data_IF_652573124821
#
_entry.id   IF_652573124821
#
_cell.length_a   1.000
_cell.length_b   1.000
_cell.length_c   1.000
_cell.angle_alpha   90.00
_cell.angle_beta   90.00
_cell.angle_gamma   90.00
#
_symmetry.space_group_name_H-M   'P 1'
#
loop_
_entity.id
_entity.type
_entity.pdbx_description
1 polymer ?
#
# COMPACT_ATOMS: atom_id res chain seq x y z
N UNK A 1 21.26 27.95 -26.56
CA UNK A 1 19.58 27.54 -26.71
C UNK A 1 19.30 27.46 -24.92
N UNK A 2 18.64 28.01 -24.84
CA UNK A 2 17.66 28.40 -23.25
C UNK A 2 17.37 26.57 -22.84
N UNK A 3 18.11 26.79 -21.75
CA UNK A 3 17.95 25.54 -20.65
C UNK A 3 16.86 25.16 -19.97
N UNK A 4 16.23 26.23 -20.07
CA UNK A 4 14.92 25.90 -19.80
C UNK A 4 13.74 25.61 -20.44
N UNK A 5 13.42 25.37 -21.94
CA UNK A 5 12.69 24.49 -22.90
C UNK A 5 13.36 23.28 -23.06
N UNK A 6 14.66 22.59 -22.62
CA UNK A 6 14.82 21.46 -22.36
C UNK A 6 14.69 21.01 -21.30
N UNK A 7 14.56 21.48 -20.30
CA UNK A 7 13.93 21.21 -19.05
C UNK A 7 12.68 20.78 -18.67
N UNK A 8 11.87 21.35 -19.64
CA UNK A 8 10.34 21.69 -20.14
C UNK A 8 10.44 20.24 -20.53
N UNK A 9 11.10 19.97 -22.03
CA UNK A 9 11.06 18.52 -22.60
C UNK A 9 11.09 17.63 -21.36
N UNK A 10 12.44 17.53 -20.59
CA UNK A 10 13.03 16.43 -19.74
C UNK A 10 11.55 16.05 -19.42
N UNK A 11 10.94 16.86 -18.27
CA UNK A 11 9.94 16.91 -17.58
C UNK A 11 8.48 15.99 -18.36
N UNK A 12 8.14 16.50 -19.68
CA UNK A 12 7.49 16.12 -20.37
C UNK A 12 7.44 14.36 -20.43
N UNK A 13 8.31 13.94 -21.15
CA UNK A 13 9.08 13.06 -20.94
C UNK A 13 8.99 11.85 -19.72
N UNK A 14 9.36 12.60 -18.66
CA UNK A 14 9.39 12.23 -17.66
C UNK A 14 8.02 11.94 -17.10
N UNK A 15 7.07 12.67 -17.14
CA UNK A 15 5.38 12.35 -16.86
C UNK A 15 5.07 11.54 -17.29
N UNK A 16 5.11 11.81 -18.97
CA UNK A 16 4.39 10.94 -19.83
C UNK A 16 5.03 9.21 -19.74
N UNK A 17 6.56 8.60 -19.19
CA UNK A 17 6.46 7.55 -19.45
C UNK A 17 6.14 7.39 -18.01
N UNK A 18 5.90 7.75 -16.53
CA UNK A 18 5.01 7.21 -15.87
C UNK A 18 3.40 7.34 -15.58
N UNK A 19 3.10 8.38 -16.48
CA UNK A 19 1.54 7.85 -17.18
C UNK A 19 1.20 6.66 -17.54
N UNK A 20 2.00 5.87 -18.29
CA UNK A 20 2.15 4.35 -19.19
C UNK A 20 2.40 3.48 -17.74
N UNK A 21 2.94 3.68 -16.59
CA UNK A 21 2.49 2.32 -15.42
C UNK A 21 1.30 2.80 -14.70
N UNK A 22 0.23 3.70 -15.69
CA UNK A 22 -0.46 3.82 -14.76
C UNK A 22 -1.27 4.78 -13.77
N UNK A 23 0.17 5.75 -13.35
CA UNK A 23 0.01 7.43 -12.71
C UNK A 23 -0.77 8.04 -13.32
N UNK A 24 -2.08 8.56 -12.88
CA UNK A 24 -2.73 9.69 -13.08
C UNK A 24 -2.83 10.64 -11.97
N UNK A 25 -1.94 10.84 -10.54
CA UNK A 25 -2.48 11.67 -9.23
C UNK A 25 -1.47 12.41 -9.46
N UNK A 26 -1.05 13.54 -9.90
CA UNK A 26 0.09 14.24 -9.33
C UNK A 26 -0.21 15.31 -8.30
N UNK A 27 0.64 14.93 -6.96
CA UNK A 27 0.52 15.80 -5.83
C UNK A 27 1.83 17.01 -5.62
N UNK A 28 1.43 18.30 -5.67
CA UNK A 28 2.43 19.44 -5.80
C UNK A 28 2.40 20.54 -4.51
N UNK A 29 3.43 20.63 -4.55
CA UNK A 29 3.82 21.55 -3.71
C UNK A 29 4.51 22.86 -4.29
N UNK A 30 4.41 24.36 -3.98
CA UNK A 30 5.03 24.95 -4.86
C UNK A 30 6.64 25.01 -4.17
N UNK A 31 7.10 25.20 -5.29
CA UNK A 31 8.54 26.02 -5.75
C UNK A 31 9.09 25.96 -7.00
N UNK A 32 10.08 27.11 -7.20
CA UNK A 32 10.71 27.49 -8.65
C UNK A 32 11.59 26.11 -8.86
N UNK A 33 12.23 25.68 -8.26
CA UNK A 33 12.98 24.11 -8.66
C UNK A 33 12.00 23.34 -9.20
N UNK A 34 10.80 23.33 -9.14
CA UNK A 34 9.76 22.19 -9.53
C UNK A 34 9.09 22.51 -10.65
N UNK A 35 9.23 23.67 -10.97
CA UNK A 35 8.47 24.24 -12.27
C UNK A 35 8.58 23.98 -13.72
N UNK A 36 9.47 23.22 -13.79
CA UNK A 36 9.46 22.11 -15.23
C UNK A 36 8.44 21.24 -15.00
N UNK A 37 8.21 20.28 -14.14
CA UNK A 37 7.68 19.18 -13.46
C UNK A 37 6.45 19.40 -13.49
N UNK A 38 6.12 21.16 -12.78
CA UNK A 38 4.50 21.40 -12.35
C UNK A 38 3.80 21.85 -13.97
N UNK A 39 4.61 22.69 -14.35
CA UNK A 39 4.43 22.96 -15.80
C UNK A 39 3.84 21.55 -16.74
N UNK A 40 4.75 21.04 -16.68
CA UNK A 40 4.59 19.98 -17.68
C UNK A 40 3.23 18.97 -17.21
N UNK A 41 3.17 18.88 -15.64
CA UNK A 41 2.00 18.41 -15.20
C UNK A 41 0.57 19.15 -15.59
N UNK A 42 0.44 20.30 -15.46
CA UNK A 42 -0.75 21.29 -15.43
C UNK A 42 -1.20 21.34 -16.94
N UNK A 43 -0.02 21.19 -17.98
CA UNK A 43 -0.49 21.27 -19.57
C UNK A 43 -1.06 20.10 -20.11
N UNK A 44 -0.85 18.40 -19.32
CA UNK A 44 -1.37 17.57 -19.83
C UNK A 44 -2.47 16.61 -18.99
N UNK A 45 -3.97 17.10 -19.41
CA UNK A 45 -5.15 16.58 -19.22
C UNK A 45 -5.13 15.25 -18.72
N UNK A 46 -3.93 14.08 -19.32
CA UNK A 46 -3.92 12.84 -18.39
C UNK A 46 -3.89 13.08 -16.83
N UNK A 47 -3.46 14.28 -16.26
CA UNK A 47 -3.23 13.77 -14.86
C UNK A 47 -4.07 14.67 -13.90
N UNK A 48 -4.23 14.40 -13.04
CA UNK A 48 -5.40 14.97 -12.19
C UNK A 48 -4.27 15.62 -11.36
N UNK A 49 -3.99 16.73 -10.89
CA UNK A 49 -2.99 17.50 -9.95
C UNK A 49 -4.15 17.91 -8.80
N UNK A 50 -3.48 17.84 -7.61
CA UNK A 50 -3.59 17.96 -6.11
C UNK A 50 -2.69 19.13 -5.60
N UNK A 51 -3.21 20.30 -5.26
CA UNK A 51 -1.81 21.10 -4.45
C UNK A 51 -2.33 20.88 -3.17
N UNK A 52 -1.34 21.52 -2.77
CA UNK A 52 -0.87 21.57 -1.14
C UNK A 52 0.35 22.43 -0.70
N UNK A 53 0.51 23.26 0.42
CA UNK A 53 1.26 24.12 1.08
C UNK A 53 2.51 23.56 1.75
N UNK A 54 1.85 22.84 2.16
CA UNK A 54 2.96 21.83 3.16
C UNK A 54 3.24 20.26 2.54
N UNK A 55 4.32 20.29 2.73
CA UNK A 55 5.02 18.72 1.79
C UNK A 55 4.74 17.49 2.71
N UNK A 56 4.79 17.85 3.61
CA UNK A 56 4.37 16.81 4.68
C UNK A 56 3.30 16.22 4.70
N UNK A 57 2.05 17.28 4.53
CA UNK A 57 0.67 16.69 4.67
C UNK A 57 0.47 16.24 2.90
N UNK A 58 0.76 17.01 2.37
CA UNK A 58 0.83 16.53 0.86
C UNK A 58 1.07 15.28 0.55
N UNK A 59 2.20 14.53 0.78
CA UNK A 59 2.77 13.41 0.50
C UNK A 59 2.09 12.60 1.50
N UNK A 60 1.43 12.77 2.75
CA UNK A 60 0.07 11.57 2.94
C UNK A 60 -0.99 11.94 2.15
N UNK A 61 -1.36 13.38 1.96
CA UNK A 61 -2.26 13.05 0.99
C UNK A 61 -2.38 12.18 -0.02
N UNK A 62 -1.35 12.09 -1.07
CA UNK A 62 -0.57 11.13 -1.87
C UNK A 62 -0.60 9.76 -1.39
N UNK A 63 -0.80 9.49 -0.59
CA UNK A 63 -0.49 7.89 0.44
C UNK A 63 -2.17 7.31 0.35
N UNK A 64 -2.85 8.52 0.57
CA UNK A 64 -4.08 8.20 0.86
C UNK A 64 -4.77 8.27 -0.51
N UNK A 65 -4.60 8.79 -1.66
CA UNK A 65 -4.54 8.26 -2.96
C UNK A 65 -4.49 7.33 -3.75
N UNK A 66 -3.27 6.90 -3.24
CA UNK A 66 -2.67 5.78 -3.58
C UNK A 66 -3.28 4.55 -3.11
N UNK A 67 -3.66 4.47 -1.77
CA UNK A 67 -4.75 3.93 -1.23
C UNK A 67 -5.96 3.65 -1.60
N UNK A 68 -6.34 4.37 -2.29
CA UNK A 68 -7.93 4.60 -2.32
C UNK A 68 -7.81 4.04 -3.88
N UNK A 69 -7.48 4.91 -4.79
CA UNK A 69 -6.97 4.59 -6.43
C UNK A 69 -6.51 3.34 -6.77
N UNK A 70 -5.39 2.70 -5.92
CA UNK A 70 -4.40 1.48 -6.29
C UNK A 70 -3.41 2.14 -7.28
N UNK A 71 -3.53 2.92 -7.69
CA UNK A 71 -2.79 3.49 -8.56
C UNK A 71 -1.45 4.26 -8.12
N UNK A 72 -0.09 4.29 -8.96
CA UNK A 72 0.66 5.28 -8.39
C UNK A 72 0.54 6.33 -8.50
N UNK A 73 1.08 6.92 -7.07
CA UNK A 73 1.17 8.79 -7.38
C UNK A 73 1.87 9.53 -6.88
N UNK A 74 2.41 10.47 -7.55
CA UNK A 74 3.63 11.12 -7.74
C UNK A 74 3.61 12.55 -7.09
N UNK A 75 4.67 12.63 -6.24
CA UNK A 75 4.55 14.03 -5.70
C UNK A 75 5.97 14.81 -6.01
N UNK A 76 5.58 15.89 -6.30
CA UNK A 76 6.53 17.16 -6.69
C UNK A 76 6.66 18.15 -6.08
N UNK A 77 8.33 18.19 -5.16
CA UNK A 77 8.38 19.27 -4.74
C UNK A 77 9.72 19.65 -5.09
N UNK A 78 9.91 20.80 -4.50
CA UNK A 78 11.15 21.70 -4.57
C UNK A 78 12.22 21.43 -4.02
N UNK A 79 13.53 21.51 -4.41
CA UNK A 79 14.54 20.53 -3.47
C UNK A 79 14.66 21.64 -2.18
N UNK A 80 15.94 21.13 -1.59
CA UNK A 80 15.65 21.42 0.01
C UNK A 80 15.30 20.76 1.36
N UNK A 81 14.87 21.39 2.04
CA UNK A 81 13.96 20.86 2.97
C UNK A 81 13.24 20.28 2.97
N UNK A 82 12.23 20.52 1.58
CA UNK A 82 10.80 20.47 0.99
C UNK A 82 10.76 18.70 0.92
N UNK A 83 11.92 18.15 1.13
CA UNK A 83 12.50 16.93 0.28
C UNK A 83 12.08 16.06 2.20
N UNK A 84 12.72 16.84 2.62
CA UNK A 84 12.75 16.08 4.34
C UNK A 84 11.65 15.91 4.60
N UNK A 85 10.71 16.83 4.48
CA UNK A 85 9.11 16.67 4.79
C UNK A 85 8.41 15.32 4.17
N UNK A 86 9.00 14.41 3.00
CA UNK A 86 8.15 13.41 2.78
C UNK A 86 8.74 12.21 2.91
N UNK A 87 9.38 12.36 4.28
CA UNK A 87 10.11 11.26 4.82
C UNK A 87 9.41 10.16 5.62
N UNK A 88 8.76 10.66 6.44
CA UNK A 88 7.37 10.28 7.32
C UNK A 88 6.35 9.61 6.24
N UNK A 89 5.76 9.77 5.09
CA UNK A 89 5.13 9.33 3.78
C UNK A 89 5.86 8.36 3.52
N UNK A 90 6.93 8.68 2.62
CA UNK A 90 7.56 7.48 2.23
C UNK A 90 8.11 6.34 2.92
N UNK A 91 8.08 6.32 4.55
CA UNK A 91 8.47 4.78 5.09
C UNK A 91 7.23 4.18 5.47
N UNK A 92 5.91 5.10 5.72
CA UNK A 92 4.60 4.46 5.60
C UNK A 92 3.88 3.77 4.40
N UNK A 93 4.88 4.47 3.63
CA UNK A 93 4.03 3.42 1.74
C UNK A 93 4.76 2.22 1.71
N UNK A 94 6.21 2.02 2.35
CA UNK A 94 6.93 1.08 2.82
C UNK A 94 6.67 -0.17 3.34
N UNK A 95 5.73 0.23 4.48
CA UNK A 95 4.99 -0.19 5.65
C UNK A 95 3.63 -0.99 4.92
N UNK A 96 3.15 -0.47 4.31
CA UNK A 96 1.56 -0.42 3.88
C UNK A 96 1.32 -1.45 2.14
N UNK A 97 2.72 -0.84 1.79
CA UNK A 97 2.50 -1.01 0.29
C UNK A 97 2.01 -0.43 -0.80
N UNK A 98 1.21 0.79 -0.54
CA UNK A 98 1.11 1.86 -1.62
C UNK A 98 2.12 2.57 -2.14
N UNK A 99 1.83 2.12 -3.47
CA UNK A 99 3.20 3.38 -4.69
C UNK A 99 3.39 4.74 -4.52
N UNK A 100 4.08 5.15 -4.38
CA UNK A 100 4.52 6.56 -4.32
C UNK A 100 5.78 6.99 -5.56
N UNK A 101 5.83 7.91 -6.22
CA UNK A 101 7.04 8.32 -6.89
C UNK A 101 7.01 9.54 -6.63
N UNK A 102 8.09 9.96 -5.84
CA UNK A 102 8.90 10.82 -5.10
C UNK A 102 9.79 11.74 -6.32
N UNK A 103 9.05 12.83 -7.05
CA UNK A 103 10.07 13.68 -8.19
C UNK A 103 10.27 14.55 -7.61
N UNK A 104 11.96 14.58 -6.81
CA UNK A 104 12.04 15.83 -6.13
C UNK A 104 13.05 16.71 -6.95
N UNK A 105 13.01 18.00 -7.42
CA UNK A 105 13.53 18.73 -7.94
C UNK A 105 14.72 19.19 -7.33
N UNK A 106 15.90 19.23 -7.70
CA UNK A 106 17.11 19.71 -7.40
C UNK A 106 17.75 20.58 -7.80
N UNK A 107 18.91 21.38 -7.20
CA UNK A 107 19.66 22.18 -7.83
C UNK A 107 20.50 21.15 -8.57
N UNK A 108 21.77 21.49 -9.71
CA UNK A 108 22.26 20.92 -10.71
C UNK A 108 23.31 20.59 -9.80
N UNK A 109 24.64 19.83 -9.82
CA UNK A 109 25.48 19.50 -9.09
C UNK A 109 26.22 20.64 -8.83
N UNK A 110 26.21 21.47 -9.81
CA UNK A 110 27.46 22.50 -9.63
C UNK A 110 27.17 23.51 -8.69
N UNK A 111 26.12 23.24 -8.30
CA UNK A 111 25.61 24.04 -6.85
C UNK A 111 25.47 23.84 -5.33
N UNK A 112 26.02 22.19 -5.49
CA UNK A 112 25.94 21.70 -4.90
C UNK A 112 27.20 22.02 -3.10
N UNK A 113 26.84 21.67 -1.94
CA UNK A 113 27.79 22.62 -1.08
C UNK A 113 28.66 23.54 -1.51
N UNK A 114 28.09 24.54 -2.06
CA UNK A 114 28.64 25.56 -2.64
C UNK A 114 28.18 27.03 -1.88
N UNK A 115 27.39 26.29 -0.81
CA UNK A 115 26.50 27.79 0.08
C UNK A 115 25.53 28.31 -1.11
N UNK A 116 24.95 27.70 -2.32
CA UNK A 116 23.48 28.24 -2.55
C UNK A 116 22.34 27.90 -2.17
N UNK A 117 21.61 28.73 -2.11
CA UNK A 117 19.92 28.92 -1.24
C UNK A 117 19.15 27.32 -1.78
N UNK A 118 18.86 26.98 -0.63
CA UNK A 118 18.05 25.61 -0.52
C UNK A 118 18.46 24.95 -1.51
N UNK A 119 20.10 24.31 -1.66
CA UNK A 119 20.95 22.94 -1.93
C UNK A 119 21.02 22.44 -0.74
N UNK A 120 20.53 21.17 -0.99
CA UNK A 120 21.25 20.19 0.03
C UNK A 120 21.89 18.88 -0.99
N UNK A 121 22.28 17.76 -0.19
CA UNK A 121 22.69 16.67 -0.51
C UNK A 121 21.90 15.34 -0.73
N UNK A 122 20.13 15.72 -1.73
CA UNK A 122 19.34 14.78 -1.78
C UNK A 122 19.06 13.64 -2.71
N UNK A 123 20.20 13.20 -3.61
CA UNK A 123 20.68 11.85 -3.87
C UNK A 123 20.91 10.89 -2.32
N UNK A 124 20.32 9.73 -2.12
CA UNK A 124 20.36 9.25 -0.82
C UNK A 124 19.68 9.44 0.50
N UNK A 125 19.23 10.69 0.48
CA UNK A 125 18.49 11.33 1.45
C UNK A 125 17.59 10.67 2.43
N UNK A 126 16.75 9.71 1.61
CA UNK A 126 16.12 8.73 2.08
C UNK A 126 16.95 7.28 2.41
N UNK A 127 17.91 7.43 2.59
CA UNK A 127 18.76 6.17 3.30
C UNK A 127 18.30 4.45 1.91
N UNK A 128 18.17 3.52 2.98
CA UNK A 128 17.62 2.44 2.76
C UNK A 128 16.09 2.10 2.60
N UNK A 129 14.73 3.09 2.76
CA UNK A 129 13.31 3.00 2.78
C UNK A 129 12.94 3.32 1.77
N UNK A 130 13.66 4.30 0.12
CA UNK A 130 12.97 3.53 -0.90
C UNK A 130 12.98 2.24 -1.56
N UNK A 131 11.95 1.89 -2.13
CA UNK A 131 11.87 0.61 -2.93
C UNK A 131 12.94 0.93 -3.89
N UNK A 132 12.87 1.81 -4.69
CA UNK A 132 13.95 2.17 -5.68
C UNK A 132 14.58 3.66 -5.52
N UNK A 133 15.68 3.92 -6.16
CA UNK A 133 15.96 4.98 -6.33
C UNK A 133 16.44 5.70 -8.02
N UNK A 134 16.24 6.69 -7.93
CA UNK A 134 16.92 6.86 -9.64
C UNK A 134 17.51 8.45 -9.35
N UNK A 135 18.90 8.93 -9.46
CA UNK A 135 19.53 10.56 -9.56
C UNK A 135 19.49 10.76 -11.05
N UNK A 136 18.79 11.43 -11.86
CA UNK A 136 18.99 12.16 -12.86
C UNK A 136 19.83 12.75 -13.33
N UNK A 137 20.78 12.61 -14.33
CA UNK A 137 21.34 13.90 -14.94
C UNK A 137 20.94 14.95 -15.09
N UNK A 138 21.24 16.21 -15.26
CA UNK A 138 20.84 17.22 -15.40
C UNK A 138 20.26 17.15 -16.77
N UNK A 139 19.02 18.46 -17.33
CA UNK A 139 18.84 17.86 -18.71
C UNK A 139 19.88 18.15 -19.67
N UNK A 140 20.68 17.47 -20.68
CA UNK A 140 21.28 17.75 -21.75
C UNK A 140 20.56 16.91 -22.99
N UNK A 141 21.66 17.81 -24.16
CA UNK A 141 20.91 17.13 -25.48
C UNK A 141 21.77 15.83 -25.58
N UNK A 142 22.80 15.60 -24.99
CA UNK A 142 24.15 14.45 -25.26
C UNK A 142 23.15 13.27 -24.32
N UNK A 143 22.69 13.28 -23.45
CA UNK A 143 21.21 11.77 -23.38
C UNK A 143 20.08 11.59 -24.20
N UNK A 144 20.02 10.53 -24.70
CA UNK A 144 19.26 10.31 -25.64
C UNK A 144 18.03 9.95 -24.69
N UNK A 145 16.65 10.66 -25.51
CA UNK A 145 15.23 10.46 -24.97
C UNK A 145 14.67 9.00 -24.90
N UNK A 146 15.38 7.85 -25.13
CA UNK A 146 15.33 6.65 -25.08
C UNK A 146 15.81 5.62 -23.64
N UNK A 147 17.35 6.67 -23.52
CA UNK A 147 18.30 6.76 -21.93
C UNK A 147 17.06 6.73 -20.77
N UNK A 148 16.40 8.31 -21.17
CA UNK A 148 15.49 8.62 -19.78
C UNK A 148 14.25 7.96 -19.90
N UNK A 149 13.46 7.42 -21.03
CA UNK A 149 12.56 6.41 -20.98
C UNK A 149 13.04 5.28 -20.74
N UNK A 150 13.88 4.36 -20.88
CA UNK A 150 14.36 3.41 -20.10
C UNK A 150 14.44 3.08 -19.05
N UNK A 151 15.18 4.10 -18.19
CA UNK A 151 15.76 4.59 -16.79
C UNK A 151 14.18 4.33 -15.84
N UNK A 152 13.46 5.21 -16.30
CA UNK A 152 12.35 5.29 -15.84
C UNK A 152 11.09 4.18 -15.82
N UNK A 153 11.08 3.19 -16.95
CA UNK A 153 10.60 2.26 -17.26
C UNK A 153 11.38 1.24 -15.78
N UNK A 154 12.45 1.16 -15.68
CA UNK A 154 13.35 0.37 -14.75
C UNK A 154 12.31 0.45 -13.28
N UNK A 155 12.47 1.23 -13.29
CA UNK A 155 12.06 2.14 -11.93
C UNK A 155 10.74 1.48 -11.59
N UNK A 156 9.99 2.06 -12.36
CA UNK A 156 8.52 1.61 -12.36
C UNK A 156 8.14 0.31 -12.45
N UNK A 157 8.92 -0.62 -13.26
CA UNK A 157 8.89 -1.94 -13.40
C UNK A 157 9.38 -2.89 -12.23
N UNK A 158 10.32 -1.87 -11.31
CA UNK A 158 11.16 -2.37 -9.83
C UNK A 158 9.50 -1.70 -8.92
N UNK A 159 9.10 -0.33 -9.15
CA UNK A 159 8.53 -0.68 -7.97
C UNK A 159 7.00 -0.90 -7.99
N UNK A 160 6.76 -2.16 -7.13
CA UNK A 160 5.52 -2.82 -6.77
C UNK A 160 4.94 -2.57 -5.30
N UNK A 161 5.96 -2.07 -4.50
CA UNK A 161 4.85 -1.49 -3.90
C UNK A 161 6.05 -0.36 -2.52
N UNK A 162 5.73 0.33 -1.88
CA UNK A 162 6.65 1.29 -1.08
C UNK A 162 6.75 2.51 -2.60
N UNK A 163 7.80 3.09 -1.90
CA UNK A 163 8.32 3.99 -2.80
C UNK A 163 9.41 4.57 -3.61
N UNK A 164 9.33 5.25 -4.83
CA UNK A 164 10.35 5.49 -5.65
C UNK A 164 10.85 7.03 -5.52
N UNK A 165 11.82 7.40 -5.23
CA UNK A 165 12.92 8.52 -5.26
C UNK A 165 13.16 8.66 -6.78
N UNK A 166 12.97 9.82 -6.92
CA UNK A 166 13.85 10.16 -8.72
C UNK A 166 13.70 11.47 -8.38
N UNK A 167 15.20 11.85 -8.09
CA UNK A 167 16.22 13.26 -8.02
C UNK A 167 15.97 14.13 -9.39
N UNK A 168 15.99 15.46 -9.50
CA UNK A 168 15.61 15.57 -11.24
C UNK A 168 16.27 17.34 -10.96
N UNK A 169 17.80 17.38 -10.96
CA UNK A 169 18.14 18.74 -11.28
C UNK A 169 17.52 19.32 -12.28
N UNK A 170 17.44 20.51 -12.03
CA UNK A 170 17.52 21.53 -13.12
C UNK A 170 18.05 22.71 -12.94
N UNK A 171 18.72 22.94 -14.36
CA UNK A 171 19.85 24.52 -14.38
C UNK A 171 18.35 25.51 -14.92
N UNK A 172 19.19 26.91 -14.19
CA UNK A 172 18.07 27.92 -14.57
C UNK A 172 18.41 28.08 -16.04
N UNK A 173 17.39 28.97 -16.70
CA UNK A 173 16.65 29.73 -16.49
C UNK A 173 15.54 28.04 -16.39
N UNK A 174 14.26 28.91 -15.73
CA UNK A 174 12.88 27.45 -15.35
C UNK A 174 12.06 27.79 -16.14
N UNK A 175 11.48 29.09 -16.51
CA UNK A 175 10.49 29.56 -16.47
C UNK A 175 10.05 29.27 -18.23
N UNK A 176 11.11 30.03 -18.70
CA UNK A 176 10.77 29.86 -20.66
C UNK A 176 10.29 28.60 -21.07
N UNK A 177 9.78 29.17 -22.00
CA UNK A 177 9.82 27.73 -23.06
C UNK A 177 9.43 28.51 -24.49
N UNK A 178 10.38 28.20 -25.71
CA UNK A 178 10.36 28.65 -27.04
C UNK A 178 9.33 27.74 -27.98
N UNK A 179 9.49 26.66 -27.26
CA UNK A 179 7.92 25.88 -27.77
C UNK A 179 8.88 24.97 -29.21
N UNK A 180 9.74 25.10 -29.36
CA UNK A 180 10.90 24.27 -30.12
C UNK A 180 11.50 23.96 -29.58
N UNK A 181 12.42 24.43 -28.99
CA UNK A 181 13.92 23.98 -28.26
C UNK A 181 13.75 22.53 -27.33
N UNK A 182 14.12 21.33 -28.10
CA UNK A 182 14.52 19.58 -27.61
C UNK A 182 12.99 19.24 -28.36
N UNK A 183 12.37 19.72 -29.42
CA UNK A 183 11.43 18.96 -30.30
C UNK A 183 11.87 17.73 -30.40
N UNK A 184 13.12 18.00 -31.54
CA UNK A 184 13.75 17.27 -32.46
C UNK A 184 14.82 16.06 -31.17
N UNK A 185 14.91 16.33 -29.63
CA UNK A 185 15.34 15.20 -28.82
C UNK A 185 14.12 14.82 -28.65
N UNK A 186 12.83 15.03 -27.80
CA UNK A 186 11.59 14.16 -28.05
C UNK A 186 11.16 13.56 -29.64
N UNK A 187 11.42 13.85 -30.59
CA UNK A 187 11.43 12.84 -31.74
C UNK A 187 11.83 12.13 -31.52
N UNK A 188 13.26 11.57 -31.03
CA UNK A 188 13.78 10.56 -30.86
C UNK A 188 12.94 9.34 -30.54
N UNK A 189 12.09 9.71 -29.75
CA UNK A 189 11.31 8.26 -29.17
C UNK A 189 10.43 7.70 -30.46
N UNK A 190 9.76 8.00 -31.59
CA UNK A 190 9.16 7.60 -32.43
C UNK A 190 7.95 7.71 -32.39
N UNK A 191 7.91 6.59 -32.57
CA UNK A 191 5.85 6.00 -32.71
C UNK A 191 5.67 5.58 -31.10
N UNK A 192 7.00 5.56 -30.15
CA UNK A 192 6.34 5.45 -28.96
C UNK A 192 5.42 6.66 -28.13
N UNK A 193 5.42 7.74 -29.14
CA UNK A 193 4.57 8.80 -28.47
C UNK A 193 2.55 8.70 -29.06
N UNK A 194 2.88 7.39 -30.08
CA UNK A 194 1.18 7.12 -30.19
C UNK A 194 0.90 5.54 -29.69
N UNK A 195 1.61 5.09 -29.02
CA UNK A 195 1.83 4.11 -27.85
C UNK A 195 1.25 4.49 -26.44
N UNK A 196 0.45 3.21 -25.86
CA UNK A 196 0.12 4.07 -24.32
C UNK A 196 1.32 2.79 -23.93
N UNK A 197 2.24 2.43 -23.91
CA UNK A 197 3.04 1.39 -23.69
C UNK A 197 4.49 1.86 -23.31
N UNK A 198 4.81 1.06 -22.01
CA UNK A 198 6.33 1.30 -21.58
C UNK A 198 7.30 1.44 -22.91
N UNK A 199 8.21 2.05 -22.90
CA UNK A 199 8.87 2.05 -23.71
C UNK A 199 9.91 0.28 -23.59
N UNK A 200 10.25 0.09 -22.44
CA UNK A 200 10.73 -1.50 -22.14
C UNK A 200 9.89 -2.16 -21.28
N UNK A 201 9.12 -2.71 -22.00
CA UNK A 201 8.06 -3.75 -21.65
C UNK A 201 8.10 -4.78 -20.31
N UNK A 202 8.09 -5.22 -19.14
CA UNK A 202 8.77 -6.14 -18.43
C UNK A 202 7.60 -7.08 -18.13
N UNK A 203 7.44 -8.11 -19.00
CA UNK A 203 6.73 -9.53 -18.38
C UNK A 203 7.11 -10.38 -16.80
N UNK A 204 6.20 -9.96 -16.39
CA UNK A 204 6.34 -11.03 -15.60
C UNK A 204 5.90 -12.87 -15.55
N UNK A 205 6.44 -14.10 -15.37
CA UNK A 205 5.97 -14.90 -15.11
C UNK A 205 5.65 -14.95 -13.65
N UNK A 206 3.96 -15.67 -13.85
CA UNK A 206 3.66 -16.25 -12.54
C UNK A 206 3.47 -17.43 -12.86
N UNK A 207 4.51 -17.87 -11.35
CA UNK A 207 4.13 -19.71 -11.59
C UNK A 207 2.93 -19.99 -10.46
N UNK A 208 2.14 -21.03 -10.73
CA UNK A 208 1.20 -21.72 -9.99
C UNK A 208 1.78 -21.52 -8.82
N UNK A 209 0.70 -20.95 -7.62
CA UNK A 209 1.08 -21.05 -6.23
C UNK A 209 0.09 -22.25 -5.74
N UNK A 210 1.34 -23.73 -6.00
CA UNK A 210 0.92 -24.69 -5.00
C UNK A 210 1.23 -25.63 -3.88
N UNK A 211 0.20 -25.34 -2.70
CA UNK A 211 0.83 -26.42 -2.09
C UNK A 211 0.96 -27.40 -2.07
N UNK A 212 1.46 -28.52 -2.15
CA UNK A 212 1.73 -29.79 -2.44
C UNK A 212 0.54 -30.43 -0.92
N UNK A 213 -0.06 -31.66 -1.92
CA UNK A 213 -0.98 -31.74 -0.86
C UNK A 213 -2.58 -31.03 -0.38
N UNK A 214 -2.47 -29.83 -0.57
CA UNK A 214 -3.85 -28.99 -0.28
C UNK A 214 -4.92 -29.77 -0.11
N UNK A 215 -5.19 -31.03 -1.38
CA UNK A 215 -6.46 -31.54 -1.03
C UNK A 215 -6.50 -32.34 0.57
N UNK A 216 -5.47 -32.47 0.90
CA UNK A 216 -4.85 -33.23 2.14
C UNK A 216 -5.38 -32.10 3.37
N UNK A 217 -4.57 -31.18 3.45
CA UNK A 217 -4.80 -29.60 4.30
C UNK A 217 -6.20 -29.75 4.47
N UNK A 218 -7.19 -28.85 3.27
CA UNK A 218 -8.34 -28.48 3.35
C UNK A 218 -9.24 -29.56 3.92
N UNK A 219 -8.86 -31.19 4.28
CA UNK A 219 -9.42 -31.96 5.57
C UNK A 219 -9.47 -31.36 6.84
N UNK A 220 -8.18 -31.04 6.99
CA UNK A 220 -7.59 -30.95 8.18
C UNK A 220 -8.16 -30.10 9.64
N UNK A 221 -8.16 -29.99 10.94
CA UNK A 221 -8.39 -28.56 11.18
C UNK A 221 -7.49 -27.42 11.19
N UNK A 222 -8.19 -26.21 10.46
CA UNK A 222 -7.73 -25.12 10.48
C UNK A 222 -8.35 -23.84 11.11
N UNK A 223 -7.29 -22.93 11.04
CA UNK A 223 -7.74 -21.75 11.18
C UNK A 223 -7.21 -20.86 10.72
N UNK A 224 -7.44 -19.54 10.27
CA UNK A 224 -7.66 -18.47 9.57
C UNK A 224 -7.88 -17.32 10.23
N UNK A 225 -6.54 -16.24 10.21
CA UNK A 225 -5.95 -15.03 10.69
C UNK A 225 -6.29 -14.11 9.86
N UNK A 226 -7.60 -13.21 9.39
CA UNK A 226 -7.42 -12.34 8.43
C UNK A 226 -6.90 -11.17 9.36
N UNK A 227 -5.73 -10.48 8.60
CA UNK A 227 -5.15 -9.13 8.39
C UNK A 227 -5.44 -8.66 7.61
N UNK A 228 -4.74 -7.32 7.22
CA UNK A 228 -5.54 -5.95 6.22
C UNK A 228 -5.15 -6.43 4.54
N UNK A 229 -6.19 -6.30 4.00
CA UNK A 229 -6.88 -6.71 2.74
C UNK A 229 -8.11 -5.84 2.55
N UNK A 230 -8.29 -6.32 0.90
CA UNK A 230 -9.42 -5.51 0.29
C UNK A 230 -10.88 -6.31 0.29
N UNK A 231 -11.86 -5.43 0.32
CA UNK A 231 -13.22 -5.49 0.65
C UNK A 231 -13.30 -6.60 -0.50
N UNK A 232 -13.02 -6.98 -1.62
CA UNK A 232 -13.48 -7.91 -2.80
C UNK A 232 -12.62 -9.53 -1.93
N UNK A 233 -11.57 -9.39 -1.50
CA UNK A 233 -10.48 -10.45 -1.13
C UNK A 233 -11.51 -10.80 0.27
N UNK A 234 -11.59 -10.26 1.04
CA UNK A 234 -12.16 -10.05 2.57
C UNK A 234 -13.53 -10.99 2.26
N UNK A 235 -14.52 -10.70 0.75
CA UNK A 235 -15.52 -11.44 1.12
C UNK A 235 -15.06 -12.98 0.65
N UNK A 236 -14.51 -12.83 -0.43
CA UNK A 236 -13.84 -13.90 -0.95
C UNK A 236 -13.04 -15.03 -0.16
N UNK A 237 -12.48 -14.47 1.15
CA UNK A 237 -12.09 -15.12 2.17
C UNK A 237 -12.94 -16.06 3.29
N UNK A 238 -13.73 -14.92 3.17
CA UNK A 238 -14.85 -15.16 3.99
C UNK A 238 -15.67 -16.95 3.99
N UNK A 239 -16.32 -16.44 2.38
CA UNK A 239 -17.12 -17.57 1.99
C UNK A 239 -15.88 -18.74 1.57
N UNK A 240 -14.61 -18.92 1.36
CA UNK A 240 -13.92 -19.75 1.11
C UNK A 240 -13.95 -20.67 2.94
N UNK A 241 -13.35 -19.52 3.73
CA UNK A 241 -13.24 -20.07 5.32
C UNK A 241 -13.97 -20.39 5.85
N UNK A 242 -15.99 -20.15 5.45
CA UNK A 242 -17.32 -20.48 5.89
C UNK A 242 -17.46 -22.17 4.99
N UNK A 243 -17.13 -22.12 3.67
CA UNK A 243 -16.83 -23.48 2.73
C UNK A 243 -16.28 -24.55 3.26
N UNK A 244 -14.71 -24.31 3.99
CA UNK A 244 -13.79 -24.87 5.08
C UNK A 244 -14.23 -25.88 6.08
N UNK A 245 -15.26 -24.89 6.91
CA UNK A 245 -16.00 -24.82 8.36
C UNK A 245 -14.65 -24.80 9.33
N UNK A 246 -13.74 -23.76 8.93
CA UNK A 246 -12.24 -23.46 9.59
C UNK A 246 -12.77 -22.09 10.32
N UNK A 247 -12.62 -21.95 11.78
CA UNK A 247 -12.99 -20.60 12.38
C UNK A 247 -12.05 -19.39 11.83
N UNK A 248 -12.54 -18.39 11.35
CA UNK A 248 -11.89 -17.07 10.92
C UNK A 248 -11.86 -15.92 11.89
N UNK A 249 -10.69 -15.69 12.43
CA UNK A 249 -9.95 -14.56 13.07
C UNK A 249 -9.84 -13.26 12.42
N UNK A 250 -10.91 -12.59 12.71
CA UNK A 250 -10.57 -11.21 12.07
C UNK A 250 -10.23 -10.31 12.66
N UNK A 251 -9.46 -9.45 11.79
CA UNK A 251 -9.01 -8.18 12.02
C UNK A 251 -10.07 -6.70 11.83
N UNK A 252 -9.44 -5.76 12.22
CA UNK A 252 -10.50 -4.53 11.78
C UNK A 252 -10.13 -4.32 10.67
N UNK A 253 -8.92 -4.45 9.95
CA UNK A 253 -8.84 -4.19 8.62
C UNK A 253 -8.90 -5.29 7.65
N UNK A 254 -9.83 -6.15 8.44
CA UNK A 254 -9.17 -7.90 6.88
C UNK A 254 -10.47 -7.73 6.34
N UNK A 255 -11.34 -6.69 6.37
CA UNK A 255 -12.83 -6.35 5.16
C UNK A 255 -13.43 -7.94 5.30
N UNK A 256 -13.36 -8.73 6.26
CA UNK A 256 -14.21 -10.16 6.39
C UNK A 256 -15.69 -10.32 6.83
N UNK A 257 -15.68 -8.97 7.50
CA UNK A 257 -16.30 -8.64 8.79
C UNK A 257 -16.20 -9.92 9.99
N UNK A 258 -17.36 -10.06 10.69
CA UNK A 258 -16.60 -10.93 12.33
C UNK A 258 -17.35 -11.77 11.90
N UNK A 259 -17.10 -13.09 11.78
CA UNK A 259 -17.60 -14.38 12.15
C UNK A 259 -17.55 -15.05 13.21
N UNK A 260 -16.39 -14.40 14.17
CA UNK A 260 -16.55 -14.69 15.64
C UNK A 260 -16.20 -13.23 16.56
N UNK A 261 -17.61 -12.59 16.68
CA UNK A 261 -17.30 -11.18 16.82
C UNK A 261 -16.37 -11.19 18.36
N UNK A 262 -15.61 -9.97 18.35
CA UNK A 262 -14.84 -9.70 19.99
C UNK A 262 -13.88 -10.55 19.98
N UNK A 263 -13.04 -10.67 18.95
CA UNK A 263 -11.93 -11.54 19.39
C UNK A 263 -10.89 -11.13 20.31
N UNK A 264 -10.77 -10.04 20.15
CA UNK A 264 -9.69 -10.03 21.45
C UNK A 264 -9.79 -9.65 23.09
N UNK A 265 -11.22 -10.04 22.66
CA UNK A 265 -12.03 -9.98 24.36
C UNK A 265 -11.81 -11.56 24.36
N UNK A 266 -12.38 -12.41 23.50
CA UNK A 266 -12.70 -14.20 24.36
C UNK A 266 -11.01 -14.57 23.85
N UNK A 267 -10.20 -14.32 23.24
CA UNK A 267 -8.91 -14.29 23.10
C UNK A 267 -7.85 -14.63 24.29
N UNK A 268 -8.68 -13.81 25.73
CA UNK A 268 -8.40 -13.66 26.52
C UNK A 268 -8.13 -15.03 27.51
N UNK A 269 -9.36 -15.82 26.91
CA UNK A 269 -10.25 -16.62 27.67
C UNK A 269 -9.39 -17.99 27.47
N UNK A 270 -8.66 -18.78 28.56
CA UNK A 270 -7.98 -20.44 28.22
C UNK A 270 -8.71 -21.34 27.05
N UNK A 271 -10.60 -20.90 27.89
CA UNK A 271 -11.23 -22.02 27.07
C UNK A 271 -11.16 -22.19 25.56
N UNK A 272 -11.51 -20.68 25.00
CA UNK A 272 -11.03 -20.31 23.35
C UNK A 272 -9.82 -21.16 23.10
N UNK A 273 -8.50 -20.90 23.75
CA UNK A 273 -7.56 -21.16 23.23
C UNK A 273 -7.36 -22.53 23.01
N UNK A 274 -7.82 -23.18 24.47
CA UNK A 274 -7.34 -24.34 24.44
C UNK A 274 -8.16 -25.46 22.65
N UNK A 275 -9.63 -24.85 22.62
CA UNK A 275 -9.82 -25.03 21.05
C UNK A 275 -9.10 -24.53 20.03
N UNK A 276 -8.72 -23.31 19.80
CA UNK A 276 -7.94 -23.08 18.72
C UNK A 276 -6.76 -23.94 18.56
N UNK A 277 -6.09 -24.26 19.78
CA UNK A 277 -4.76 -25.00 19.86
C UNK A 277 -4.71 -26.37 19.54
N UNK A 278 -5.99 -26.63 19.04
CA UNK A 278 -6.56 -28.26 18.42
C UNK A 278 -6.02 -28.25 16.83
N UNK A 279 -5.87 -26.78 16.14
CA UNK A 279 -5.41 -26.87 15.00
C UNK A 279 -4.17 -27.13 14.56
N UNK A 280 -4.38 -28.18 13.46
CA UNK A 280 -3.49 -29.02 12.41
C UNK A 280 -2.45 -27.92 11.85
N UNK A 281 -3.54 -26.85 10.73
CA UNK A 281 -2.84 -25.84 10.40
C UNK A 281 -3.30 -24.16 10.56
N UNK A 282 -2.48 -23.25 10.28
CA UNK A 282 -3.01 -22.08 10.77
C UNK A 282 -2.36 -21.30 9.05
N UNK A 283 -3.20 -20.14 8.93
CA UNK A 283 -2.89 -19.50 7.69
C UNK A 283 -3.46 -18.89 8.02
N UNK A 284 -2.35 -17.19 7.98
CA UNK A 284 -2.74 -16.05 8.37
C UNK A 284 -2.58 -15.02 6.67
N UNK A 285 -3.57 -14.48 6.46
CA UNK A 285 -3.77 -13.71 5.05
C UNK A 285 -3.72 -12.55 5.50
N UNK A 286 -2.71 -11.52 5.09
CA UNK A 286 -2.58 -10.49 4.89
C UNK A 286 -1.54 -10.14 6.36
N UNK A 287 -1.22 -8.88 6.55
CA UNK A 287 0.01 -8.41 7.78
C UNK A 287 -0.94 -7.22 8.45
N UNK A 288 -0.73 -6.58 9.27
CA UNK A 288 -0.82 -5.64 9.76
C UNK A 288 -1.91 -5.49 10.94
N UNK A 289 -1.95 -6.96 12.02
CA UNK A 289 -2.57 -7.17 13.14
C UNK A 289 -2.80 -6.07 14.07
N UNK A 290 -3.99 -5.53 14.12
CA UNK A 290 -4.37 -4.67 15.23
C UNK A 290 -4.69 -5.35 16.97
N UNK A 291 -5.33 -6.27 16.68
CA UNK A 291 -5.85 -6.96 18.07
C UNK A 291 -4.47 -7.58 19.09
N UNK A 292 -4.78 -6.87 20.40
CA UNK A 292 -3.33 -7.16 21.19
C UNK A 292 -3.35 -8.50 21.79
N UNK A 293 -4.68 -9.37 21.77
CA UNK A 293 -5.00 -10.65 22.37
C UNK A 293 -4.94 -11.71 21.24
N UNK A 294 -5.08 -11.23 19.42
CA UNK A 294 -5.34 -11.91 18.39
C UNK A 294 -3.28 -12.27 18.26
N UNK A 295 -2.61 -10.89 18.44
CA UNK A 295 -1.32 -11.08 18.19
C UNK A 295 -0.21 -12.12 19.53
N UNK A 296 -1.12 -12.09 20.76
CA UNK A 296 -0.44 -12.60 21.70
C UNK A 296 -0.75 -14.01 21.50
N UNK A 297 -1.81 -14.73 20.87
CA UNK A 297 -2.35 -15.58 20.60
C UNK A 297 -1.62 -16.29 19.64
N UNK A 298 -1.25 -15.46 18.48
CA UNK A 298 -0.55 -15.97 17.52
C UNK A 298 1.03 -16.25 17.54
N UNK A 299 1.64 -15.57 18.68
CA UNK A 299 3.05 -15.44 19.24
C UNK A 299 3.11 -16.76 20.37
N UNK A 300 2.02 -17.29 20.79
CA UNK A 300 1.78 -18.47 21.48
C UNK A 300 1.33 -19.72 20.74
N UNK A 301 1.05 -19.84 19.88
CA UNK A 301 0.23 -21.08 18.80
C UNK A 301 1.17 -21.41 18.02
N UNK A 302 1.41 -23.00 18.66
CA UNK A 302 2.24 -23.76 17.92
C UNK A 302 1.81 -24.62 16.87
N UNK A 303 1.24 -24.32 16.07
CA UNK A 303 0.44 -25.60 14.85
C UNK A 303 1.57 -26.43 14.22
N UNK A 304 1.58 -27.69 13.64
CA UNK A 304 2.23 -28.05 12.75
C UNK A 304 2.77 -27.70 11.81
N UNK A 305 1.30 -26.90 10.88
CA UNK A 305 1.76 -26.26 9.66
C UNK A 305 1.26 -24.25 10.22
N UNK A 306 2.25 -23.55 10.02
CA UNK A 306 1.99 -22.31 9.74
C UNK A 306 2.69 -21.29 8.39
N UNK A 307 0.99 -21.06 7.43
CA UNK A 307 1.22 -20.45 6.39
C UNK A 307 0.88 -18.45 6.44
N UNK A 308 1.61 -18.19 5.71
CA UNK A 308 1.28 -16.51 5.63
C UNK A 308 0.98 -16.54 4.29
N UNK A 309 -0.11 -15.61 3.71
CA UNK A 309 -0.30 -15.12 2.14
C UNK A 309 -0.41 -13.51 2.15
N UNK A 310 0.66 -12.73 1.84
CA UNK A 310 0.48 -11.55 1.39
C UNK A 310 1.65 -11.05 0.31
N UNK A 311 1.52 -10.10 -0.53
CA UNK A 311 1.90 -9.38 -1.19
C UNK A 311 3.24 -8.45 -1.01
N UNK A 312 3.15 -8.22 0.33
CA UNK A 312 4.42 -7.35 0.89
C UNK A 312 5.45 -8.13 1.11
N UNK A 313 6.65 -8.16 0.37
CA UNK A 313 7.98 -8.47 0.91
C UNK A 313 8.43 -8.84 2.49
N UNK A 314 8.98 -9.54 3.14
CA UNK A 314 9.81 -9.67 4.52
C UNK A 314 8.92 -10.70 4.85
N UNK A 315 9.13 -10.95 6.12
CA UNK A 315 8.81 -11.91 7.53
C UNK A 315 7.60 -12.01 7.48
N UNK A 316 7.27 -10.88 7.94
CA UNK A 316 5.14 -10.54 8.48
C UNK A 316 5.11 -11.16 9.57
N UNK A 317 5.87 -12.40 10.11
CA UNK A 317 5.36 -13.13 11.46
C UNK A 317 6.53 -12.59 12.56
N UNK A 318 6.25 -11.42 13.57
CA UNK A 318 6.70 -11.21 14.77
C UNK A 318 6.77 -12.56 15.87
N UNK A 319 6.34 -13.46 15.67
CA UNK A 319 6.50 -14.77 16.44
C UNK A 319 7.53 -15.94 16.15
N UNK A 320 7.67 -15.47 14.75
CA UNK A 320 8.94 -16.14 14.05
C UNK A 320 8.58 -17.86 13.59
N UNK A 321 7.61 -18.24 13.74
CA UNK A 321 6.94 -19.46 13.55
C UNK A 321 7.69 -20.28 12.23
N UNK A 322 7.72 -21.59 12.42
CA UNK A 322 8.39 -22.40 11.73
C UNK A 322 7.21 -22.88 10.24
N UNK A 323 7.06 -21.94 9.38
CA UNK A 323 6.41 -22.12 8.37
C UNK A 323 6.60 -22.13 6.84
N UNK A 324 5.34 -21.33 6.13
CA UNK A 324 5.99 -21.01 4.67
C UNK A 324 5.12 -19.83 4.39
N UNK A 325 6.10 -18.59 3.79
CA UNK A 325 5.58 -17.66 3.46
C UNK A 325 5.06 -17.25 1.66
N UNK A 326 4.17 -17.31 0.90
CA UNK A 326 3.76 -17.10 -0.08
C UNK A 326 3.55 -15.38 -0.54
N UNK A 327 3.82 -15.26 -1.38
CA UNK A 327 4.03 -14.07 -1.83
C UNK A 327 2.80 -13.83 -3.36
N UNK A 328 1.91 -13.78 -2.90
CA UNK A 328 0.84 -13.87 -3.53
C UNK A 328 -0.66 -13.12 -3.01
N UNK A 329 -1.39 -12.52 -4.06
CA UNK A 329 -2.64 -11.59 -3.31
C UNK A 329 -3.78 -12.82 -3.25
N UNK A 330 -4.70 -12.98 -1.57
CA UNK A 330 -5.73 -13.64 -1.26
C UNK A 330 -6.20 -14.38 -2.73
N UNK A 331 -6.94 -13.52 -3.44
CA UNK A 331 -7.78 -13.43 -4.85
C UNK A 331 -6.79 -15.44 -5.36
N UNK A 332 -5.25 -14.78 -5.65
CA UNK A 332 -4.33 -15.71 -6.67
C UNK A 332 -4.32 -17.34 -5.39
N UNK A 333 -4.36 -17.19 -4.36
CA UNK A 333 -3.95 -17.95 -3.35
C UNK A 333 -5.48 -18.47 -3.42
N UNK A 334 -6.59 -17.85 -3.01
CA UNK A 334 -8.24 -18.71 -2.91
C UNK A 334 -8.49 -19.61 -4.63
N UNK A 335 -7.95 -19.05 -5.69
CA UNK A 335 -8.11 -19.33 -6.76
C UNK A 335 -7.20 -21.22 -7.23
N UNK A 336 -6.17 -20.93 -6.75
CA UNK A 336 -5.05 -22.10 -6.55
C UNK A 336 -5.41 -23.35 -5.27
N UNK A 337 -6.03 -22.48 -4.25
CA UNK A 337 -6.66 -23.31 -2.88
C UNK A 337 -8.12 -23.84 -3.42
N UNK A 338 -8.75 -24.38 -3.65
CA UNK A 338 -9.86 -24.29 -3.73
C UNK A 338 -10.91 -25.34 -2.45
N UNK A 339 -11.56 -24.51 -2.06
CA UNK A 339 -12.23 -24.71 -0.60
C UNK A 339 -13.31 -26.57 -0.91
N UNK A 340 -13.76 -26.60 -0.17
CA UNK A 340 -15.00 -27.99 0.21
C UNK A 340 -15.00 -27.74 1.16
N UNK A 341 -16.81 -27.78 0.92
CA UNK A 341 -17.94 -27.57 2.07
C UNK A 341 -17.65 -28.60 2.91
N UNK A 342 -17.46 -28.39 4.33
CA UNK A 342 -17.49 -29.47 5.63
C UNK A 342 -17.94 -29.10 7.05
N UNK A 343 -18.25 -29.33 7.38
CA UNK A 343 -18.80 -29.49 9.12
C UNK A 343 -17.96 -28.54 9.88
N UNK A 344 -18.50 -27.35 10.18
CA UNK A 344 -16.98 -26.61 11.38
C UNK A 344 -16.55 -28.09 12.46
N UNK A 345 -15.43 -27.91 12.37
CA UNK A 345 -14.71 -28.72 13.19
C UNK A 345 -14.66 -27.95 15.10
N UNK A 346 -15.10 -26.58 15.27
CA UNK A 346 -15.19 -26.50 16.23
C UNK A 346 -16.50 -25.43 16.40
N UNK A 347 -17.43 -25.93 16.53
CA UNK A 347 -18.78 -25.47 16.47
C UNK A 347 -19.35 -24.14 17.52
N UNK A 348 -18.65 -25.00 18.51
CA UNK A 348 -18.73 -23.93 19.99
C UNK A 348 -18.46 -23.14 19.96
N UNK A 349 -17.35 -22.24 19.10
CA UNK A 349 -16.65 -21.45 18.98
C UNK A 349 -18.17 -20.18 18.69
N UNK A 350 -18.58 -20.55 17.98
CA UNK A 350 -19.77 -19.51 17.49
C UNK A 350 -21.03 -19.77 18.45
N UNK A 351 -21.39 -20.44 19.29
CA UNK A 351 -21.90 -20.37 20.19
C UNK A 351 -21.34 -19.21 21.17
N UNK A 352 -20.21 -19.62 21.51
CA UNK A 352 -19.54 -18.58 22.60
C UNK A 352 -19.52 -17.52 22.31
N UNK A 353 -19.23 -17.13 21.31
CA UNK A 353 -18.93 -15.77 20.69
C UNK A 353 -20.22 -14.66 20.31
N UNK A 354 -21.49 -15.59 20.25
CA UNK A 354 -22.91 -15.14 20.32
C UNK A 354 -23.50 -14.73 21.76
N UNK A 355 -22.77 -15.51 22.41
CA UNK A 355 -23.02 -15.38 24.16
C UNK A 355 -22.56 -14.23 24.50
N UNK A 356 -20.79 -14.13 23.99
CA UNK A 356 -20.25 -13.31 24.30
C UNK A 356 -21.00 -11.94 23.55
N UNK A 357 -21.41 -11.65 22.89
CA UNK A 357 -21.82 -10.76 22.33
C UNK A 357 -22.92 -10.05 22.61
N UNK A 358 -23.78 -11.25 22.75
CA UNK A 358 -25.39 -10.61 23.86
C UNK A 358 -24.72 -10.00 25.44
N UNK A 359 -24.08 -10.57 26.11
CA UNK A 359 -23.41 -9.81 27.42
C UNK A 359 -22.92 -8.80 27.19
N UNK A 360 -21.77 -8.35 25.91
CA UNK A 360 -20.82 -7.03 25.76
C UNK A 360 -22.28 -6.24 25.63
N UNK A 361 -23.08 -6.16 24.85
CA UNK A 361 -24.66 -5.52 24.36
C UNK A 361 -24.80 -4.75 25.77
N UNK A 362 -25.28 -6.24 26.43
CA UNK A 362 -25.84 -6.11 27.68
C UNK A 362 -24.91 -5.23 28.78
N UNK A 363 -24.16 -5.62 28.52
CA UNK A 363 -22.34 -4.28 29.69
C UNK A 363 -22.79 -3.49 29.25
N UNK A 364 -22.48 -3.15 27.86
CA UNK A 364 -22.58 -1.70 27.88
C UNK A 364 -23.13 -1.04 27.77
N UNK A 365 -24.49 -1.59 27.37
CA UNK A 365 -26.23 -1.00 27.50
C UNK A 365 -25.93 0.72 26.50
N UNK A 366 -26.66 1.31 27.59
CA UNK A 366 -27.16 2.63 26.65
C UNK A 366 -25.89 3.97 27.44
N UNK A 367 -24.95 3.39 28.05
CA UNK A 367 -23.92 4.33 28.36
C UNK A 367 -23.28 5.42 27.34
N UNK A 368 -22.81 6.21 27.85
CA UNK A 368 -21.53 7.05 27.05
C UNK A 368 -20.49 6.77 27.44
N UNK A 369 -19.69 6.21 26.54
CA UNK A 369 -17.92 6.35 26.21
C UNK A 369 -17.13 5.13 25.35
N UNK A 370 -15.90 5.35 25.24
CA UNK A 370 -15.60 4.84 24.08
C UNK A 370 -16.21 3.84 23.37
N UNK A 371 -16.02 2.23 24.11
CA UNK A 371 -16.09 1.38 23.96
C UNK A 371 -17.55 0.96 23.34
N UNK A 372 -18.90 2.36 24.01
CA UNK A 372 -20.21 2.16 23.61
C UNK A 372 -20.25 2.60 21.95
N UNK A 373 -19.44 3.91 22.02
CA UNK A 373 -19.12 4.61 20.57
C UNK A 373 -18.59 3.10 19.76
N UNK A 374 -17.61 2.66 20.00
CA UNK A 374 -17.12 1.94 18.57
C UNK A 374 -18.16 0.72 18.55
N UNK A 375 -19.18 0.12 19.29
CA UNK A 375 -19.91 -0.77 19.66
C UNK A 375 -21.03 -0.25 18.33
N UNK A 376 -21.77 0.71 18.53
CA UNK A 376 -22.56 1.43 17.66
C UNK A 376 -22.08 2.12 16.35
N UNK A 377 -20.57 2.20 16.04
CA UNK A 377 -20.52 2.55 14.74
C UNK A 377 -20.85 2.12 13.61
N UNK A 378 -21.15 0.33 13.31
CA UNK A 378 -21.97 0.01 12.53
C UNK A 378 -22.83 0.54 12.03
N UNK A 379 -23.94 0.57 13.13
CA UNK A 379 -25.01 1.68 12.92
C UNK A 379 -25.25 2.82 12.52
N UNK A 380 -24.12 3.73 13.00
CA UNK A 380 -23.85 4.71 12.48
C UNK A 380 -23.38 4.92 11.06
N UNK A 381 -22.75 4.42 10.56
CA UNK A 381 -22.08 4.33 9.08
C UNK A 381 -23.00 4.38 8.09
N UNK A 382 -22.94 5.25 6.72
CA UNK A 382 -23.68 5.14 5.81
C UNK A 382 -23.80 3.96 5.07
N UNK A 383 -24.55 3.85 3.94
CA UNK A 383 -24.01 2.50 3.30
C UNK A 383 -23.20 3.51 2.13
N UNK A 384 -22.00 2.69 1.98
CA UNK A 384 -20.75 3.11 0.88
C UNK A 384 -19.98 4.66 1.77
N UNK A 385 -20.07 4.35 3.09
CA UNK A 385 -19.30 5.34 3.82
C UNK A 385 -18.04 4.97 3.44
N UNK A 386 -17.22 5.95 4.58
CA UNK A 386 -15.74 5.59 4.77
C UNK A 386 -15.88 5.89 6.11
N UNK A 387 -15.19 4.90 6.83
CA UNK A 387 -14.85 4.77 8.15
C UNK A 387 -13.43 5.57 8.21
N UNK A 388 -12.73 6.55 8.77
CA UNK A 388 -11.46 6.54 9.25
C UNK A 388 -11.52 6.89 10.42
N UNK A 389 -10.49 6.08 11.09
CA UNK A 389 -10.41 5.70 12.13
C UNK A 389 -8.60 6.41 12.62
N UNK A 390 -8.61 6.82 13.46
CA UNK A 390 -6.81 7.59 14.40
C UNK A 390 -6.37 6.08 14.62
N UNK A 391 -5.42 6.07 14.72
CA UNK A 391 -4.62 5.00 15.48
C UNK A 391 -4.51 5.48 16.77
N UNK A 392 -3.63 4.48 17.88
CA UNK A 392 -3.66 4.40 19.45
C UNK A 392 -4.99 3.09 19.78
N UNK A 393 -5.88 4.22 20.50
CA UNK A 393 -6.67 3.62 21.72
C UNK A 393 -8.17 3.07 20.69
N UNK A 394 -8.61 4.06 19.51
CA UNK A 394 -9.67 4.18 18.85
C UNK A 394 -9.96 2.62 17.90
N UNK A 395 -9.18 2.70 17.05
CA UNK A 395 -9.01 1.63 16.30
C UNK A 395 -8.85 0.11 16.89
N UNK A 396 -8.18 0.28 18.20
CA UNK A 396 -7.92 -1.29 18.83
C UNK A 396 -9.99 -1.15 19.67
N UNK A 397 -10.65 -0.08 19.81
CA UNK A 397 -12.18 -0.32 20.69
C UNK A 397 -12.65 -0.90 19.66
N UNK A 398 -12.33 -0.34 18.18
CA UNK A 398 -13.63 -0.67 17.13
C UNK A 398 -13.05 -2.09 16.65
N UNK A 399 -11.74 -2.65 16.47
CA UNK A 399 -11.21 -4.48 16.46
C UNK A 399 -12.04 -5.53 17.65
N UNK A 400 -12.69 -4.54 18.69
CA UNK A 400 -12.99 -5.57 20.27
C UNK A 400 -14.06 -5.52 20.25
N UNK A 401 -14.64 -4.42 19.92
CA UNK A 401 -16.29 -3.75 19.98
C UNK A 401 -17.40 -3.95 18.86
N UNK A 402 -16.83 -3.26 17.60
CA UNK A 402 -17.33 -3.04 16.62
C UNK A 402 -17.52 -4.41 15.77
N UNK A 403 -18.92 -4.75 15.35
CA UNK A 403 -19.12 -5.61 14.65
C UNK A 403 -19.04 -4.82 12.80
N UNK A 404 -18.21 -4.28 12.37
CA UNK A 404 -18.44 -4.14 11.05
C UNK A 404 -18.94 -4.98 9.86
N UNK A 405 -19.21 -5.03 8.71
CA UNK A 405 -20.39 -5.51 7.67
C UNK A 405 -18.83 -6.23 6.84
N UNK A 406 -18.81 -7.14 6.15
CA UNK A 406 -17.91 -7.78 5.35
C UNK A 406 -17.67 -6.99 4.16
N UNK A 407 -16.92 -6.66 3.51
CA UNK A 407 -16.42 -5.66 2.66
C UNK A 407 -16.68 -4.33 2.68
N UNK A 408 -17.13 -3.56 3.54
CA UNK A 408 -16.88 -1.97 3.87
C UNK A 408 -15.98 -1.60 3.45
N UNK A 409 -16.01 -0.34 2.74
CA UNK A 409 -14.58 0.45 1.86
C UNK A 409 -13.63 0.82 3.30
#
# INVERSE_FOLDING_TARGET
MSNSALNRRWAEVILEALSRHGLRHICIAPGSRSTPLTLAAAADDKFICHTHFDERGLAHLALGLAKSTRLPVAVIVTSGTAVANLYPALIEAGLTGERLVFLTADRPPELIDCGANQAIRQPGIFSSHPFAALALPRPVFDIPASWLVSSLDDIMNRLQHGAAHINCPFAEPLYDDDGQTGKEWQAQLGNWWQSDKPWLQQTRCTSVISVDDWFFWRQKKGVIIAGRMQAAEGKQLRQWAECLGWPLISDVLSQTGQLLPHADLWLASPRYREVLAQADVVIQFGSSLTGKRLLQWQAACTPPVYWIVDTIPGRLDPANHRGRKFECSVSEWLDDHPAQTRTPWAPQLAEWTQALNTHVTETLGDGWGEAQIACRLPELLPPQGILFAGNSLIVRLIDAFAQLPCGYP
#
